data_IF_435477656726
#
_entry.id   IF_435477656726
#
_cell.length_a   1.000
_cell.length_b   1.000
_cell.length_c   1.000
_cell.angle_alpha   90.00
_cell.angle_beta   90.00
_cell.angle_gamma   90.00
#
_symmetry.space_group_name_H-M   'P 1'
#
loop_
_entity.id
_entity.type
_entity.pdbx_description
1 polymer ?
#
# COMPACT_ATOMS: atom_id res chain seq x y z
N UNK A 1 -16.42 -20.49 0.26
CA UNK A 1 -15.87 -19.96 -0.17
C UNK A 1 -15.49 -18.24 -0.86
N UNK A 2 -15.30 -16.92 -1.55
CA UNK A 2 -15.36 -16.12 -0.99
C UNK A 2 -15.86 -15.65 -1.87
N UNK A 3 -16.79 -16.91 -3.04
CA UNK A 3 -17.56 -16.29 -4.53
C UNK A 3 -18.57 -14.82 -3.92
N UNK A 4 -18.84 -15.28 -2.73
CA UNK A 4 -20.19 -14.18 -2.62
C UNK A 4 -19.85 -12.91 -2.42
N UNK A 5 -18.61 -12.54 -1.95
CA UNK A 5 -17.87 -11.39 -2.31
C UNK A 5 -17.63 -10.68 -3.35
N UNK A 6 -16.97 -11.15 -4.45
CA UNK A 6 -17.18 -10.80 -5.58
C UNK A 6 -17.70 -9.66 -6.08
N UNK A 7 -19.16 -9.35 -5.88
CA UNK A 7 -20.14 -8.44 -6.60
C UNK A 7 -19.33 -7.63 -5.60
N UNK A 8 -19.65 -7.00 -4.31
CA UNK A 8 -19.28 -6.74 -3.46
C UNK A 8 -17.64 -5.80 -4.04
N UNK A 9 -16.47 -6.73 -3.93
CA UNK A 9 -14.98 -6.26 -4.52
C UNK A 9 -15.21 -5.73 -6.11
N UNK A 10 -15.96 -5.87 -6.09
CA UNK A 10 -16.51 -5.60 -7.86
C UNK A 10 -16.39 -3.70 -7.60
N UNK A 11 -17.89 -3.83 -6.76
CA UNK A 11 -18.57 -2.30 -6.27
C UNK A 11 -17.36 -2.06 -5.27
N UNK A 12 -17.22 -2.24 -4.78
CA UNK A 12 -15.72 -1.51 -3.94
C UNK A 12 -14.60 -0.89 -4.91
N UNK A 13 -14.05 -1.76 -6.21
CA UNK A 13 -13.21 -1.45 -7.38
C UNK A 13 -13.55 -0.10 -7.56
N UNK A 14 -14.81 -0.01 -8.45
CA UNK A 14 -15.69 1.09 -8.53
C UNK A 14 -15.94 2.10 -8.32
N UNK A 15 -16.58 1.88 -7.01
CA UNK A 15 -16.91 3.18 -6.09
C UNK A 15 -15.32 3.85 -6.13
N UNK A 16 -14.51 2.88 -5.11
CA UNK A 16 -12.91 3.69 -4.96
C UNK A 16 -12.46 4.72 -6.30
N UNK A 17 -12.69 4.07 -7.47
CA UNK A 17 -11.67 4.21 -8.86
C UNK A 17 -12.63 5.74 -8.80
N UNK A 18 -14.14 5.99 -8.34
CA UNK A 18 -14.59 7.56 -9.16
C UNK A 18 -14.92 7.87 -7.77
N UNK A 19 -14.44 7.77 -6.85
CA UNK A 19 -14.77 8.23 -5.60
C UNK A 19 -14.17 9.64 -5.47
N UNK A 20 -14.97 10.76 -4.61
CA UNK A 20 -14.46 12.00 -4.56
C UNK A 20 -12.94 12.15 -3.79
N UNK A 21 -13.11 11.17 -2.74
CA UNK A 21 -11.71 11.21 -2.37
C UNK A 21 -10.54 10.67 -3.24
N UNK A 22 -10.40 10.02 -4.43
CA UNK A 22 -9.74 9.57 -5.82
C UNK A 22 -9.52 10.82 -5.94
N UNK A 23 -10.62 12.02 -6.96
CA UNK A 23 -10.39 12.54 -7.52
C UNK A 23 -9.64 14.23 -6.26
N UNK A 24 -10.13 14.52 -4.97
CA UNK A 24 -9.93 15.12 -4.52
C UNK A 24 -8.54 15.10 -3.31
N UNK A 25 -8.33 13.59 -3.52
CA UNK A 25 -6.24 13.25 -3.25
C UNK A 25 -5.26 14.35 -4.42
N UNK A 26 -6.38 13.99 -5.55
CA UNK A 26 -5.90 14.57 -6.42
C UNK A 26 -5.91 16.47 -6.47
N UNK A 27 -6.87 17.32 -5.97
CA UNK A 27 -7.02 18.52 -5.60
C UNK A 27 -5.97 18.83 -5.06
N UNK A 28 -5.26 18.57 -3.56
CA UNK A 28 -4.80 19.53 -2.85
C UNK A 28 -3.27 19.20 -2.63
N UNK A 29 -2.26 19.52 -3.69
CA UNK A 29 -0.71 19.69 -3.80
C UNK A 29 -0.05 18.04 -3.50
N UNK A 30 -0.91 17.37 -3.19
CA UNK A 30 -0.12 16.01 -3.61
C UNK A 30 -0.29 15.19 -4.80
N UNK A 31 -1.11 16.45 -5.45
CA UNK A 31 -1.64 15.71 -6.83
C UNK A 31 -0.25 15.26 -7.51
N UNK A 32 0.54 16.27 -7.67
CA UNK A 32 1.99 16.01 -8.71
C UNK A 32 2.52 14.93 -8.51
N UNK A 33 2.77 14.65 -7.11
CA UNK A 33 3.62 14.02 -6.42
C UNK A 33 3.12 12.11 -6.71
N UNK A 34 1.83 12.50 -5.86
CA UNK A 34 0.98 11.33 -6.36
C UNK A 34 0.72 11.02 -7.89
N UNK A 35 0.63 11.78 -9.04
CA UNK A 35 0.30 11.35 -10.04
C UNK A 35 1.72 10.90 -10.56
N UNK A 36 2.53 11.80 -10.21
CA UNK A 36 4.43 11.53 -10.97
C UNK A 36 4.70 9.66 -10.46
N UNK A 37 4.43 9.65 -9.36
CA UNK A 37 4.58 8.41 -8.38
C UNK A 37 3.58 7.01 -9.02
N UNK A 38 2.34 7.62 -9.47
CA UNK A 38 1.33 6.53 -10.18
C UNK A 38 1.78 6.44 -11.58
N UNK A 39 2.06 7.44 -12.17
CA UNK A 39 2.60 7.43 -13.74
C UNK A 39 4.03 6.33 -13.72
N UNK A 40 4.96 6.49 -12.55
CA UNK A 40 6.36 5.94 -13.09
C UNK A 40 5.89 4.75 -12.15
N UNK A 41 5.34 4.16 -11.22
CA UNK A 41 4.93 2.98 -11.31
C UNK A 41 4.32 2.12 -12.23
N UNK A 42 3.10 2.58 -12.99
CA UNK A 42 2.24 2.47 -13.95
C UNK A 42 2.75 2.18 -15.19
N UNK A 43 4.11 2.86 -15.36
CA UNK A 43 5.07 2.72 -16.74
C UNK A 43 5.90 1.55 -16.49
N UNK A 44 6.64 1.80 -15.06
CA UNK A 44 7.55 0.37 -14.76
C UNK A 44 6.76 -0.40 -14.79
N UNK A 45 5.61 -0.88 -14.05
CA UNK A 45 4.71 -2.37 -14.09
C UNK A 45 4.70 -2.96 -15.73
N UNK A 46 3.66 -1.71 -16.30
CA UNK A 46 3.20 -1.66 -17.65
C UNK A 46 4.27 -2.34 -18.56
N UNK A 47 5.52 -1.83 -18.48
CA UNK A 47 6.92 -2.42 -19.36
C UNK A 47 6.84 -3.57 -18.54
N UNK A 48 6.91 -4.16 -17.50
CA UNK A 48 7.48 -5.77 -17.31
C UNK A 48 6.32 -6.70 -17.70
N UNK A 49 4.95 -6.14 -17.22
CA UNK A 49 3.94 -6.95 -17.54
C UNK A 49 3.62 -8.13 -18.78
N UNK A 50 3.98 -7.26 -19.89
CA UNK A 50 3.65 -7.52 -20.99
C UNK A 50 4.71 -7.86 -21.94
N UNK A 51 6.17 -7.71 -21.06
CA UNK A 51 7.33 -7.84 -21.87
C UNK A 51 7.93 -6.72 -23.22
N UNK A 52 6.96 -5.69 -23.65
CA UNK A 52 6.70 -4.99 -24.52
C UNK A 52 7.69 -4.14 -24.65
N UNK A 53 8.24 -3.69 -23.18
CA UNK A 53 9.40 -2.98 -23.24
C UNK A 53 10.59 -3.36 -22.84
N UNK A 54 10.92 -4.65 -22.53
CA UNK A 54 11.93 -5.41 -22.56
C UNK A 54 12.96 -6.47 -24.09
N UNK A 55 11.66 -6.50 -24.85
CA UNK A 55 11.86 -6.89 -25.81
C UNK A 55 11.98 -8.33 -26.18
N UNK A 56 11.87 -9.04 -24.55
CA UNK A 56 12.13 -10.84 -24.65
C UNK A 56 11.03 -11.53 -25.48
N UNK A 57 9.84 -11.07 -25.90
CA UNK A 57 8.80 -11.66 -27.04
C UNK A 57 9.17 -11.26 -28.12
N UNK A 58 10.13 -10.71 -28.48
CA UNK A 58 10.85 -10.90 -29.68
C UNK A 58 11.91 -12.26 -29.65
N UNK A 59 12.15 -12.46 -28.71
CA UNK A 59 13.27 -13.32 -28.39
C UNK A 59 12.74 -14.91 -28.50
N UNK A 60 11.78 -14.78 -27.82
CA UNK A 60 10.92 -16.17 -27.62
C UNK A 60 10.38 -16.00 -28.87
N UNK A 61 9.50 -15.53 -29.71
CA UNK A 61 9.28 -15.31 -30.95
C UNK A 61 9.98 -15.93 -31.97
N UNK A 62 11.24 -15.17 -31.87
CA UNK A 62 12.40 -15.60 -32.54
C UNK A 62 12.71 -17.51 -32.62
N UNK A 63 12.62 -18.21 -31.58
CA UNK A 63 12.67 -19.75 -31.25
C UNK A 63 11.12 -20.41 -31.50
N UNK A 64 10.65 -19.57 -32.32
CA UNK A 64 8.95 -20.09 -32.11
C UNK A 64 9.34 -20.95 -34.16
N UNK A 65 9.07 -22.73 -34.35
CA UNK A 65 8.97 -23.41 -35.49
C UNK A 65 7.93 -22.84 -36.32
N UNK A 66 7.88 -21.67 -37.20
CA UNK A 66 6.99 -21.15 -38.01
C UNK A 66 7.20 -20.56 -39.13
N UNK A 67 7.07 -20.59 -40.37
CA UNK A 67 7.21 -19.99 -41.46
C UNK A 67 6.81 -18.57 -41.82
N UNK A 68 5.36 -18.79 -40.89
CA UNK A 68 4.53 -17.44 -40.99
C UNK A 68 4.55 -16.64 -39.77
N UNK A 69 4.62 -15.30 -40.11
CA UNK A 69 5.05 -14.53 -39.16
C UNK A 69 3.57 -14.17 -38.49
N UNK A 70 3.01 -14.19 -39.05
CA UNK A 70 0.94 -14.03 -39.02
C UNK A 70 0.63 -14.76 -37.87
N UNK A 71 0.79 -16.04 -38.13
CA UNK A 71 0.63 -17.42 -37.43
C UNK A 71 1.08 -16.82 -35.81
N UNK A 72 2.76 -16.30 -35.99
CA UNK A 72 3.30 -16.03 -34.67
C UNK A 72 2.84 -14.74 -33.75
N UNK A 73 2.16 -14.24 -34.50
CA UNK A 73 1.53 -12.61 -34.22
C UNK A 73 -0.08 -12.88 -33.51
N UNK A 74 -0.54 -13.57 -34.21
CA UNK A 74 -1.71 -14.30 -32.86
C UNK A 74 -1.53 -14.82 -32.21
N UNK A 75 -0.33 -15.68 -32.05
CA UNK A 75 -0.30 -16.45 -30.83
C UNK A 75 -0.06 -15.94 -29.70
N UNK A 76 0.97 -14.41 -29.84
CA UNK A 76 1.37 -13.70 -29.19
C UNK A 76 0.57 -12.89 -28.69
N UNK A 77 -0.26 -12.63 -29.59
CA UNK A 77 -1.66 -11.54 -29.08
C UNK A 77 -2.38 -12.43 -27.60
N UNK A 78 -3.03 -13.89 -28.27
CA UNK A 78 -3.39 -14.79 -27.15
C UNK A 78 -2.04 -14.70 -25.66
N UNK A 79 -1.51 -14.79 -25.91
CA UNK A 79 -0.38 -15.06 -24.88
C UNK A 79 -1.15 -13.48 -23.94
N UNK A 80 -0.56 -12.66 -24.65
CA UNK A 80 -1.27 -11.22 -24.14
C UNK A 80 -2.31 -11.00 -23.29
N UNK A 81 -3.90 -11.70 -23.73
CA UNK A 81 -5.12 -12.08 -23.62
C UNK A 81 -5.18 -12.28 -22.39
N UNK A 82 -4.42 -13.78 -22.15
CA UNK A 82 -4.49 -14.28 -21.19
C UNK A 82 -3.58 -13.81 -19.90
N UNK A 83 -2.41 -13.18 -20.37
CA UNK A 83 -1.85 -12.61 -19.01
C UNK A 83 -2.70 -11.30 -18.02
N UNK A 84 -3.19 -10.28 -19.87
CA UNK A 84 -3.54 -8.89 -18.93
C UNK A 84 -5.19 -9.49 -18.49
N UNK A 85 -5.87 -9.83 -19.30
CA UNK A 85 -7.60 -10.17 -19.34
C UNK A 85 -7.74 -10.86 -18.24
N UNK A 86 -6.95 -12.30 -18.21
CA UNK A 86 -7.44 -13.05 -17.41
C UNK A 86 -6.70 -13.13 -16.17
N UNK A 87 -5.84 -13.37 -16.40
CA UNK A 87 -4.38 -13.85 -14.65
C UNK A 87 -4.77 -12.79 -14.04
N UNK A 88 -4.35 -11.63 -14.63
CA UNK A 88 -4.53 -9.94 -13.72
C UNK A 88 -5.97 -9.93 -13.54
N UNK A 89 -7.44 -10.40 -13.91
CA UNK A 89 -8.35 -9.69 -13.25
C UNK A 89 -8.72 -10.41 -12.28
N UNK A 90 -8.47 -11.52 -12.55
CA UNK A 90 -8.49 -12.85 -11.24
C UNK A 90 -8.10 -12.11 -9.95
N UNK A 91 -6.44 -12.17 -10.16
CA UNK A 91 -5.85 -11.87 -9.12
C UNK A 91 -6.26 -10.38 -8.82
N UNK A 92 -6.96 -9.08 -9.35
CA UNK A 92 -7.37 -8.56 -8.87
C UNK A 92 -8.41 -8.29 -8.17
N UNK A 93 -9.11 -9.75 -8.56
CA UNK A 93 -10.76 -9.90 -8.11
C UNK A 93 -10.49 -10.84 -6.26
N UNK A 94 -9.46 -11.49 -6.49
CA UNK A 94 -9.04 -12.55 -5.18
C UNK A 94 -8.74 -11.13 -4.53
N UNK A 95 -8.11 -10.23 -4.60
CA UNK A 95 -7.30 -9.21 -3.43
C UNK A 95 -8.71 -8.23 -3.00
N UNK A 96 -9.42 -7.78 -4.12
CA UNK A 96 -10.45 -7.29 -3.92
C UNK A 96 -11.53 -7.84 -3.09
N UNK A 97 -11.92 -8.94 -2.98
CA UNK A 97 -12.90 -9.74 -2.35
C UNK A 97 -11.99 -10.58 -1.21
N UNK A 98 -10.82 -10.22 -0.76
CA UNK A 98 -10.06 -11.05 0.45
C UNK A 98 -10.06 -10.38 1.19
N UNK A 99 -10.75 -9.16 1.49
CA UNK A 99 -10.87 -8.22 2.52
C UNK A 99 -9.40 -7.60 3.04
N UNK A 100 -8.22 -7.82 2.68
CA UNK A 100 -6.79 -7.83 2.46
C UNK A 100 -6.37 -6.23 2.54
N UNK A 101 -7.18 -5.90 1.67
CA UNK A 101 -7.13 -4.39 1.62
C UNK A 101 -6.95 -3.33 2.73
N UNK A 102 -6.04 -2.17 3.29
CA UNK A 102 -5.38 -1.67 4.45
C UNK A 102 -5.46 -2.46 5.54
N UNK A 103 -5.25 -3.35 5.89
CA UNK A 103 -4.83 -4.07 6.63
C UNK A 103 -3.37 -3.84 6.77
N UNK A 104 -2.81 -4.37 7.89
CA UNK A 104 -1.74 -4.21 8.51
C UNK A 104 -0.76 -5.28 8.65
N UNK A 105 0.53 -5.49 7.84
CA UNK A 105 1.17 -6.61 7.61
C UNK A 105 2.18 -6.65 9.31
N UNK A 106 2.65 -5.77 9.55
CA UNK A 106 3.48 -5.59 11.37
C UNK A 106 3.39 -4.19 11.88
N UNK A 107 3.03 -5.19 13.19
CA UNK A 107 3.17 -3.52 13.98
C UNK A 107 4.57 -3.62 15.08
N UNK A 108 5.35 -1.69 14.74
CA UNK A 108 6.45 -1.57 15.42
C UNK A 108 6.22 -0.91 16.86
N UNK A 109 5.82 -1.18 17.81
CA UNK A 109 5.92 -0.42 18.92
C UNK A 109 7.14 0.08 19.42
N UNK A 110 7.12 1.98 19.40
CA UNK A 110 7.97 2.78 19.93
C UNK A 110 7.70 3.65 21.21
N UNK A 111 8.77 4.47 21.80
CA UNK A 111 7.98 5.55 22.14
C UNK A 111 8.59 7.19 21.66
N UNK A 112 7.74 7.76 22.19
CA UNK A 112 8.43 8.94 21.31
C UNK A 112 7.91 10.33 23.09
N UNK A 113 8.58 11.15 22.31
CA UNK A 113 9.22 12.19 23.45
C UNK A 113 8.56 13.63 23.42
N UNK A 114 8.23 14.78 23.68
CA UNK A 114 8.69 15.78 22.94
C UNK A 114 9.65 16.63 23.63
N UNK A 115 10.87 16.94 22.90
CA UNK A 115 12.05 17.27 22.74
C UNK A 115 12.32 18.96 23.50
N UNK A 116 11.20 19.27 22.49
CA UNK A 116 11.33 21.33 22.92
C UNK A 116 9.97 21.29 22.51
N UNK A 117 9.41 22.32 23.59
CA UNK A 117 8.05 23.03 22.92
C UNK A 117 8.20 24.16 22.68
N UNK A 118 9.33 24.83 22.67
CA UNK A 118 9.35 25.61 22.08
C UNK A 118 10.39 26.10 20.06
N UNK A 119 10.14 24.83 19.85
CA UNK A 119 10.81 24.25 18.78
C UNK A 119 10.18 23.07 18.02
N UNK A 120 8.99 22.78 18.75
CA UNK A 120 8.18 21.29 18.36
C UNK A 120 8.72 20.31 17.68
N UNK A 121 9.68 19.98 18.55
CA UNK A 121 11.07 18.81 18.11
C UNK A 121 10.18 17.84 19.02
N UNK A 122 10.04 16.55 18.02
CA UNK A 122 9.59 15.39 18.22
C UNK A 122 10.53 14.34 18.51
N UNK A 123 11.00 13.81 19.33
CA UNK A 123 11.78 12.42 19.34
C UNK A 123 10.98 11.22 19.22
N UNK A 124 11.23 10.04 18.17
CA UNK A 124 10.74 9.21 18.03
C UNK A 124 11.83 7.87 18.25
N UNK A 125 11.27 6.69 19.08
CA UNK A 125 12.55 5.78 19.57
C UNK A 125 11.66 4.38 19.21
N UNK A 126 12.55 3.67 18.47
CA UNK A 126 12.19 2.30 17.90
C UNK A 126 13.04 1.04 18.49
N UNK A 127 12.55 0.05 18.04
CA UNK A 127 13.91 -1.01 18.10
C UNK A 127 14.07 -1.36 16.96
N UNK A 128 15.31 -1.22 16.40
CA UNK A 128 15.74 -2.13 15.37
C UNK A 128 16.74 -2.93 15.35
N UNK A 129 16.94 -4.18 14.83
CA UNK A 129 17.81 -5.11 15.07
C UNK A 129 18.18 -5.30 16.19
N UNK A 130 17.54 -5.37 17.48
CA UNK A 130 17.72 -5.30 18.74
C UNK A 130 18.56 -4.10 19.40
N UNK A 131 18.94 -2.62 18.76
CA UNK A 131 19.21 -1.68 19.31
C UNK A 131 17.71 -0.50 18.83
N UNK A 132 18.28 0.17 19.88
CA UNK A 132 17.06 1.46 20.34
C UNK A 132 17.64 1.98 19.27
N UNK A 133 16.89 2.91 18.11
CA UNK A 133 17.42 3.82 17.53
C UNK A 133 16.14 4.96 17.56
N UNK A 134 16.88 6.15 18.17
CA UNK A 134 16.02 7.39 18.25
C UNK A 134 16.33 8.29 17.28
N UNK A 135 15.06 8.78 16.66
CA UNK A 135 15.08 9.77 15.70
C UNK A 135 14.66 11.20 16.09
N UNK A 136 15.49 12.39 15.77
CA UNK A 136 14.80 13.72 15.98
C UNK A 136 13.96 13.84 14.88
N UNK A 137 12.94 14.88 15.31
CA UNK A 137 12.22 15.54 13.72
C UNK A 137 11.44 16.67 14.55
N UNK A 138 11.78 17.61 13.46
CA UNK A 138 11.33 18.95 13.93
C UNK A 138 9.63 19.08 13.02
N UNK A 139 8.43 19.12 13.69
CA UNK A 139 7.36 19.13 13.79
C UNK A 139 6.54 20.39 12.95
N UNK A 140 5.99 20.38 12.12
CA UNK A 140 5.15 21.18 11.08
C UNK A 140 3.90 21.46 11.15
N UNK A 141 2.86 21.56 11.62
CA UNK A 141 1.30 21.35 11.42
C UNK A 141 0.66 22.31 10.65
N UNK A 142 0.60 22.16 9.78
CA UNK A 142 -0.65 22.67 8.74
C UNK A 142 -1.45 22.36 8.03
N UNK A 143 -2.98 22.91 8.16
CA UNK A 143 -4.30 22.43 7.12
C UNK A 143 -4.43 21.30 8.13
N UNK A 144 -4.39 20.52 9.12
CA UNK A 144 -4.39 19.49 9.75
C UNK A 144 -3.36 18.40 9.34
N UNK A 145 -2.33 18.84 8.37
CA UNK A 145 -1.34 17.41 8.30
C UNK A 145 -0.21 18.06 9.17
N UNK A 146 0.78 16.68 9.49
CA UNK A 146 1.75 17.23 10.70
C UNK A 146 2.51 16.45 9.74
N UNK A 147 3.99 17.49 9.66
CA UNK A 147 4.53 16.86 8.74
C UNK A 147 6.04 16.77 9.67
N UNK A 148 7.05 15.51 9.91
CA UNK A 148 7.69 15.10 10.60
C UNK A 148 8.95 15.56 9.69
N UNK A 149 10.19 16.50 9.65
CA UNK A 149 11.29 17.04 9.05
C UNK A 149 12.53 16.54 9.90
N UNK A 150 13.28 15.93 9.47
CA UNK A 150 14.54 15.89 9.82
C UNK A 150 15.28 14.16 9.92
N UNK A 151 14.48 13.21 9.66
CA UNK A 151 14.76 11.53 9.41
C UNK A 151 15.39 11.47 7.95
N UNK A 152 15.69 10.48 7.92
CA UNK A 152 15.85 10.06 6.25
C UNK A 152 15.02 10.55 5.41
N UNK A 153 13.84 10.58 5.33
CA UNK A 153 12.71 10.89 4.99
C UNK A 153 11.85 11.85 5.86
N UNK A 154 11.11 12.68 4.63
CA UNK A 154 10.35 13.63 5.59
C UNK A 154 8.70 13.01 6.11
N UNK A 155 8.54 12.64 6.91
CA UNK A 155 7.14 11.85 6.99
C UNK A 155 6.13 12.80 6.92
N UNK A 156 5.06 12.64 6.48
CA UNK A 156 3.48 13.23 6.58
C UNK A 156 2.33 12.64 6.98
N UNK A 157 2.31 13.36 7.62
CA UNK A 157 0.93 12.74 8.51
C UNK A 157 -0.48 13.03 8.71
N UNK A 158 -1.22 12.42 7.71
CA UNK A 158 -2.43 13.18 7.61
C UNK A 158 -3.55 12.36 8.87
N UNK A 159 -4.37 12.90 9.07
CA UNK A 159 -5.83 12.19 10.51
C UNK A 159 -6.14 11.12 9.86
N UNK A 160 -5.91 9.65 10.33
CA UNK A 160 -6.55 8.57 9.76
C UNK A 160 -7.95 8.89 9.46
N UNK A 161 -9.20 8.45 8.55
CA UNK A 161 -9.50 8.96 7.26
C UNK A 161 -10.77 8.10 8.05
N UNK A 162 -11.87 8.62 8.82
CA UNK A 162 -13.31 8.56 9.27
C UNK A 162 -13.28 7.77 10.83
N UNK A 163 -12.93 8.37 12.05
CA UNK A 163 -12.86 8.14 13.14
C UNK A 163 -13.99 7.21 13.65
N UNK A 164 -15.36 7.77 12.38
CA UNK A 164 -16.47 6.80 12.30
C UNK A 164 -16.48 5.94 11.82
N UNK A 165 -15.87 5.51 10.83
CA UNK A 165 -15.82 4.24 10.44
C UNK A 165 -14.97 3.05 11.12
N UNK A 166 -15.95 2.22 12.00
CA UNK A 166 -16.05 0.99 12.71
C UNK A 166 -15.37 -0.20 11.79
N UNK A 167 -14.98 -0.24 10.12
CA UNK A 167 -14.81 -0.73 9.79
C UNK A 167 -13.26 -0.77 9.41
N UNK A 168 -12.34 0.42 9.40
CA UNK A 168 -11.02 0.83 9.39
C UNK A 168 -10.56 0.71 10.45
N UNK A 169 -11.22 1.14 11.79
CA UNK A 169 -10.78 0.61 12.82
C UNK A 169 -10.15 -0.83 12.76
N UNK A 170 -11.57 -1.48 12.52
CA UNK A 170 -11.06 -3.15 12.69
C UNK A 170 -10.15 -3.93 11.94
N UNK A 171 -9.32 -2.90 11.14
CA UNK A 171 -8.68 -3.13 10.37
C UNK A 171 -7.02 -2.95 10.90
N UNK A 172 -6.72 -2.14 11.64
CA UNK A 172 -5.16 -2.03 12.55
C UNK A 172 -5.00 -3.11 13.51
N UNK A 173 -3.86 -3.56 13.57
CA UNK A 173 -3.40 -4.13 14.52
C UNK A 173 -3.59 -4.16 15.82
N UNK A 174 -2.93 -2.61 16.59
CA UNK A 174 -3.47 -2.04 17.34
C UNK A 174 -4.77 -1.28 17.66
N UNK A 175 -5.39 -1.55 18.56
CA UNK A 175 -6.62 -0.88 18.47
C UNK A 175 -6.42 0.51 19.66
N UNK A 176 -6.40 1.60 18.94
CA UNK A 176 -6.03 2.81 20.08
C UNK A 176 -7.51 2.53 21.02
N UNK A 177 -7.43 4.10 21.84
CA UNK A 177 -8.39 4.14 22.76
C UNK A 177 -9.83 5.52 21.78
N UNK A 178 -8.84 6.25 20.96
CA UNK A 178 -9.42 7.06 20.08
C UNK A 178 -8.76 7.58 18.58
N UNK A 179 -9.27 7.23 17.44
CA UNK A 179 -9.08 7.28 16.30
C UNK A 179 -8.77 8.77 15.88
N UNK A 180 -9.29 9.12 16.72
CA UNK A 180 -9.00 10.87 16.23
C UNK A 180 -8.06 11.89 16.72
N UNK A 181 -7.14 11.77 15.48
CA UNK A 181 -6.07 12.53 15.47
C UNK A 181 -5.71 13.89 16.30
N UNK A 182 -5.37 14.03 16.81
CA UNK A 182 -5.07 15.71 18.00
C UNK A 182 -3.49 15.67 17.70
N UNK A 183 -3.19 17.08 17.59
CA UNK A 183 -2.14 17.45 17.73
C UNK A 183 -2.53 18.92 18.30
N UNK A 184 -1.81 19.23 19.58
CA UNK A 184 -2.19 20.33 20.84
C UNK A 184 -1.22 20.37 21.22
N UNK A 185 -0.33 21.80 21.31
CA UNK A 185 0.26 21.91 22.62
C UNK A 185 1.58 21.46 22.65
N UNK A 186 2.12 20.94 21.17
CA UNK A 186 3.17 19.66 21.00
C UNK A 186 2.56 18.59 21.30
N UNK A 187 1.77 17.96 21.82
CA UNK A 187 1.35 16.97 21.97
C UNK A 187 0.57 16.17 20.90
N UNK A 188 0.74 14.80 20.53
CA UNK A 188 0.43 14.03 19.36
C UNK A 188 0.05 13.13 19.54
N UNK A 189 -1.63 12.88 19.70
CA UNK A 189 -2.69 11.67 20.35
C UNK A 189 -3.53 11.06 18.88
N UNK A 190 -3.68 9.95 19.07
CA UNK A 190 -4.82 9.44 18.07
C UNK A 190 -4.11 8.68 16.69
N UNK A 191 -4.87 8.36 15.73
CA UNK A 191 -4.25 7.52 14.45
C UNK A 191 -3.94 8.45 13.32
N UNK A 192 -2.66 8.62 12.41
CA UNK A 192 -2.55 9.24 11.79
C UNK A 192 -2.07 8.25 10.50
N UNK A 193 -2.20 8.70 9.50
CA UNK A 193 -1.54 8.22 8.04
C UNK A 193 -0.62 8.75 7.85
N UNK A 194 0.38 8.05 6.84
CA UNK A 194 1.14 8.26 6.18
C UNK A 194 1.53 7.23 4.50
N UNK A 195 0.63 7.86 3.97
CA UNK A 195 0.43 6.77 2.62
C UNK A 195 -0.39 5.39 2.73
N UNK A 196 0.20 4.38 2.82
CA UNK A 196 -0.81 3.22 3.06
C UNK A 196 -0.51 2.54 4.58
N UNK A 197 0.52 3.56 5.67
CA UNK A 197 0.97 2.71 6.76
C UNK A 197 0.10 3.80 7.67
N UNK A 198 -0.24 3.46 9.01
CA UNK A 198 -0.69 3.43 10.05
C UNK A 198 0.51 4.16 11.29
N UNK A 199 -0.01 5.10 11.91
CA UNK A 199 0.87 5.78 13.03
C UNK A 199 -0.17 6.15 14.27
N UNK A 200 0.10 5.30 15.28
CA UNK A 200 -0.75 5.08 16.18
C UNK A 200 -0.21 5.99 17.20
N UNK A 201 -0.71 7.00 18.25
CA UNK A 201 -0.04 7.70 18.94
C UNK A 201 -1.06 7.69 20.34
N UNK A 202 -0.17 6.82 21.59
CA UNK A 202 -1.05 6.97 22.67
C UNK A 202 -0.55 8.01 23.67
N UNK A 203 -1.39 8.24 25.17
CA UNK A 203 -1.87 9.54 25.85
C UNK A 203 -0.14 9.76 26.79
N UNK A 204 0.48 7.63 26.99
CA UNK A 204 1.46 7.30 27.94
C UNK A 204 2.85 7.82 27.00
N UNK A 205 2.72 8.23 25.63
CA UNK A 205 4.41 8.39 25.44
C UNK A 205 4.58 7.07 24.35
N UNK A 206 3.64 6.33 24.03
CA UNK A 206 3.74 4.78 23.25
C UNK A 206 3.73 5.66 22.00
N UNK A 207 4.29 4.97 20.84
CA UNK A 207 3.39 5.04 19.30
C UNK A 207 3.37 3.66 18.85
N UNK A 208 2.77 3.38 18.21
CA UNK A 208 2.75 2.13 17.09
C UNK A 208 2.89 2.10 15.62
N UNK A 209 3.64 2.13 15.02
CA UNK A 209 3.78 2.27 13.51
C UNK A 209 3.26 0.80 12.80
N UNK A 210 2.49 0.54 12.00
CA UNK A 210 1.91 -0.17 11.25
C UNK A 210 1.97 -0.44 9.87
N UNK A 211 2.67 -1.33 9.48
CA UNK A 211 2.79 -1.39 8.05
C UNK A 211 1.91 -1.80 7.31
N UNK A 212 1.30 -1.11 6.08
CA UNK A 212 -0.19 -1.99 5.00
C UNK A 212 0.63 -3.14 4.75
N UNK A 213 0.10 -4.04 4.02
CA UNK A 213 0.20 -5.59 2.98
C UNK A 213 0.20 -4.38 1.81
N UNK A 214 1.46 -4.31 1.21
CA UNK A 214 1.60 -3.50 -0.47
C UNK A 214 2.21 -4.63 -1.15
N UNK A 215 1.75 -4.76 -2.56
CA UNK A 215 2.99 -5.18 -3.52
C UNK A 215 2.84 -6.93 -3.52
N UNK A 216 3.69 -7.61 -3.22
CA UNK A 216 3.73 -9.24 -3.39
C UNK A 216 3.11 -9.57 -2.11
N UNK A 217 3.43 -8.69 -0.75
CA UNK A 217 3.40 -9.53 0.30
C UNK A 217 1.73 -9.33 0.61
N UNK A 218 0.56 -8.44 -0.20
CA UNK A 218 -0.65 -7.69 -0.13
C UNK A 218 -1.50 -9.54 -1.41
N UNK A 219 -0.43 -9.30 -2.11
CA UNK A 219 -1.11 -10.87 -3.40
C UNK A 219 -1.01 -12.02 -2.51
N UNK A 220 0.32 -11.95 -1.71
CA UNK A 220 0.45 -13.71 -0.97
C UNK A 220 -0.70 -13.97 0.45
N UNK A 221 -0.85 -12.63 0.76
CA UNK A 221 -1.85 -12.56 1.63
C UNK A 221 -3.01 -12.59 1.76
N UNK A 222 -3.68 -12.46 0.09
CA UNK A 222 -5.11 -12.11 -0.40
C UNK A 222 -5.28 -13.67 -0.62
N UNK A 223 -4.74 -14.48 -1.47
CA UNK A 223 -4.42 -15.62 -2.02
C UNK A 223 -4.59 -16.62 -0.95
N UNK A 224 -3.87 -16.51 0.36
CA UNK A 224 -3.59 -17.37 1.44
C UNK A 224 -5.19 -16.54 1.99
N UNK A 225 -6.22 -16.01 2.24
CA UNK A 225 -7.05 -15.58 2.48
C UNK A 225 -8.16 -16.51 1.95
N UNK A 226 -8.50 -16.80 0.43
CA UNK A 226 -9.27 -17.17 -0.22
C UNK A 226 -8.27 -18.53 -0.57
N UNK A 227 -7.59 -18.96 -0.37
CA UNK A 227 -7.39 -20.39 -0.47
C UNK A 227 -6.59 -21.55 0.50
N UNK A 228 -6.46 -20.61 1.33
CA UNK A 228 -5.48 -21.06 2.44
C UNK A 228 -4.05 -20.87 2.25
N UNK A 229 -2.93 -21.92 3.12
CA UNK A 229 -1.91 -21.99 2.50
C UNK A 229 -0.93 -22.32 1.50
N UNK A 230 -1.96 -22.88 0.93
CA UNK A 230 -1.63 -23.80 -0.50
C UNK A 230 -1.98 -21.93 -1.58
N UNK A 231 -3.04 -21.37 -1.58
CA UNK A 231 -2.90 -20.26 -2.29
C UNK A 231 -1.29 -19.07 -2.20
N UNK A 232 -1.34 -18.87 -0.69
CA UNK A 232 0.62 -18.39 -0.48
C UNK A 232 1.58 -19.12 -1.17
N UNK A 233 1.70 -20.67 -1.11
CA UNK A 233 3.14 -21.21 -1.55
C UNK A 233 2.61 -21.09 -3.03
N UNK A 234 1.33 -21.06 -3.55
CA UNK A 234 1.09 -20.37 -5.35
C UNK A 234 1.39 -19.15 -6.00
N UNK A 235 1.44 -18.17 -5.12
CA UNK A 235 2.15 -17.10 -5.36
C UNK A 235 3.08 -17.07 -5.19
N UNK A 236 3.37 -17.39 -3.87
CA UNK A 236 5.48 -17.39 -3.87
C UNK A 236 6.11 -17.99 -5.10
N UNK A 237 5.87 -19.31 -5.06
CA UNK A 237 6.33 -20.43 -6.00
C UNK A 237 6.42 -19.22 -7.44
N UNK A 238 5.30 -18.20 -8.25
CA UNK A 238 5.32 -18.12 -9.18
C UNK A 238 5.91 -16.85 -9.42
N UNK A 239 6.13 -15.79 -7.76
CA UNK A 239 7.03 -14.73 -8.18
C UNK A 239 8.67 -15.42 -8.07
N UNK A 240 9.01 -16.25 -7.58
CA UNK A 240 10.20 -17.12 -7.17
C UNK A 240 10.57 -17.32 -8.98
N UNK A 241 9.74 -18.05 -9.21
CA UNK A 241 10.10 -18.89 -11.03
C UNK A 241 10.05 -17.49 -11.96
N UNK A 242 9.40 -16.20 -11.76
CA UNK A 242 9.43 -15.13 -12.64
C UNK A 242 10.16 -13.52 -11.96
N UNK A 243 10.65 -13.91 -11.23
CA UNK A 243 11.74 -12.95 -10.66
C UNK A 243 13.50 -12.98 -11.39
#
# INVERSE_FOLDING_TARGET
>A
GNISNVPEGLHEIFTMAFSMKSVSGGVLGTVVASMTNAMRFGVARGCFSNEAGMGSAAITAAAATTDNPVRQGYINMTGTFWDTIVVCTITGLVIASSGVIGKTSTTTEGSYAITSEAEDTLALTHEEKGKMVTTEYTVTYKDGTLTLSGGAEDIVLTPYADASDSEAFAKLQHQPDSLEAVYENGAITGAWTSGCNAYIFDEDGTYYYEEAYTGSALTIKAFETVLGKAGAWLVTIGIALFA
#
